data_IF_853762211832
#
_entry.id   IF_853762211832
#
_cell.length_a   1.000
_cell.length_b   1.000
_cell.length_c   1.000
_cell.angle_alpha   90.00
_cell.angle_beta   90.00
_cell.angle_gamma   90.00
#
_symmetry.space_group_name_H-M   'P 1'
#
loop_
_entity.id
_entity.type
_entity.pdbx_description
1 polymer ?
#
# COMPACT_ATOMS: atom_id res chain seq x y z
N UNK A 1 -7.04 16.59 10.38
CA UNK A 1 -7.33 16.08 9.31
C UNK A 1 -6.02 16.56 7.99
N UNK A 2 -5.65 17.88 7.95
CA UNK A 2 -4.45 18.19 6.71
C UNK A 2 -2.91 17.11 7.15
N UNK A 3 -2.96 16.84 7.94
CA UNK A 3 -1.74 15.73 8.75
C UNK A 3 -2.28 14.07 8.38
N UNK A 4 -3.04 13.87 7.86
CA UNK A 4 -3.28 12.15 7.21
C UNK A 4 -1.97 12.04 6.12
N UNK A 5 -1.88 11.30 5.62
CA UNK A 5 -0.78 10.41 4.76
C UNK A 5 -1.32 10.86 3.36
N UNK A 6 -2.98 10.72 3.08
CA UNK A 6 -3.08 11.06 2.08
C UNK A 6 -3.72 12.50 1.77
N UNK A 7 -3.92 13.53 2.43
CA UNK A 7 -3.88 14.72 2.38
C UNK A 7 -2.53 15.50 1.52
N UNK A 8 -1.31 14.96 2.41
CA UNK A 8 -0.50 15.00 2.73
C UNK A 8 0.09 14.60 1.23
N UNK A 9 0.57 13.78 0.76
CA UNK A 9 0.60 13.03 -0.34
C UNK A 9 -0.21 13.57 -1.43
N UNK A 10 -1.43 14.24 -1.70
CA UNK A 10 -2.02 14.47 -2.56
C UNK A 10 -1.58 16.03 -2.45
N UNK A 11 -0.49 16.46 -1.48
CA UNK A 11 -0.23 18.18 -1.75
C UNK A 11 -1.40 18.73 -1.35
N UNK A 12 -2.39 18.90 -0.72
CA UNK A 12 -3.52 19.36 -0.43
C UNK A 12 -3.33 20.13 1.07
N UNK A 13 -3.18 21.80 1.01
CA UNK A 13 -3.00 22.09 2.47
C UNK A 13 -4.31 23.12 2.71
N UNK A 14 -4.67 24.07 3.97
CA UNK A 14 -5.65 24.88 4.08
C UNK A 14 -5.68 25.63 3.29
N UNK A 15 -4.68 25.95 2.21
CA UNK A 15 -4.96 27.36 1.24
C UNK A 15 -5.43 26.44 0.11
N UNK A 16 -5.78 25.48 -0.10
CA UNK A 16 -6.18 24.56 -1.43
C UNK A 16 -7.53 24.99 -1.46
N UNK A 17 -7.72 25.21 -3.07
CA UNK A 17 -9.26 25.07 -3.48
C UNK A 17 -10.32 24.33 -2.89
N UNK A 18 -9.37 22.78 -2.79
CA UNK A 18 -9.93 21.46 -1.95
C UNK A 18 -10.40 21.74 -0.43
N UNK A 19 -9.90 22.71 0.40
CA UNK A 19 -9.76 22.80 1.43
C UNK A 19 -11.35 22.97 1.96
N UNK A 20 -12.18 23.09 1.87
CA UNK A 20 -13.89 23.08 1.96
C UNK A 20 -14.50 22.20 1.49
N UNK A 21 -14.43 21.56 0.96
CA UNK A 21 -14.86 20.42 0.43
C UNK A 21 -13.98 19.25 1.39
N UNK A 22 -12.98 19.44 1.29
CA UNK A 22 -12.36 18.23 2.71
C UNK A 22 -12.83 18.36 3.72
N UNK A 23 -12.88 20.10 4.66
CA UNK A 23 -13.54 20.08 5.63
C UNK A 23 -15.12 19.11 6.00
N UNK A 24 -15.60 19.21 5.03
CA UNK A 24 -16.95 18.05 5.10
C UNK A 24 -16.42 16.94 4.72
N UNK A 25 -15.66 16.28 4.79
CA UNK A 25 -15.31 14.89 4.74
C UNK A 25 -14.35 14.68 5.58
N UNK A 26 -14.16 15.12 6.54
CA UNK A 26 -12.78 14.78 7.78
C UNK A 26 -13.24 13.28 8.03
N UNK A 27 -14.38 13.17 8.91
CA UNK A 27 -14.41 11.69 8.92
C UNK A 27 -13.55 10.89 8.34
N UNK A 28 -14.02 10.99 6.50
CA UNK A 28 -13.65 9.34 5.94
C UNK A 28 -12.18 9.90 5.59
N UNK A 29 -11.44 11.32 6.01
CA UNK A 29 -10.00 10.96 5.91
C UNK A 29 -9.16 10.41 7.32
N UNK A 30 -10.17 10.63 8.28
CA UNK A 30 -9.86 9.76 9.41
C UNK A 30 -10.12 8.71 9.36
N UNK A 31 -10.89 7.82 8.95
CA UNK A 31 -11.21 6.77 8.81
C UNK A 31 -10.59 6.17 8.27
N UNK A 32 -9.92 6.82 6.50
CA UNK A 32 -8.50 6.54 5.57
C UNK A 32 -7.28 6.56 6.32
N UNK A 33 -7.30 7.32 7.31
CA UNK A 33 -5.83 7.12 8.23
C UNK A 33 -5.97 6.06 9.32
N UNK A 34 -6.71 5.76 9.71
CA UNK A 34 -7.11 4.58 10.51
C UNK A 34 -6.96 3.02 9.76
N UNK A 35 -7.51 3.40 8.55
CA UNK A 35 -7.55 2.21 8.03
C UNK A 35 -5.78 2.06 7.15
N UNK A 36 -4.87 3.03 6.79
CA UNK A 36 -3.52 3.26 6.61
C UNK A 36 -2.81 2.22 8.15
N UNK A 37 -3.36 2.80 9.56
CA UNK A 37 -2.46 2.15 10.21
C UNK A 37 -2.80 0.71 10.88
N UNK A 38 -4.06 0.24 10.10
CA UNK A 38 -4.50 -0.98 10.79
C UNK A 38 -4.14 -1.75 9.74
N UNK A 39 -3.66 -1.38 8.48
CA UNK A 39 -3.01 -2.27 7.27
C UNK A 39 -1.42 -2.54 7.91
N UNK A 40 -1.14 -1.17 7.80
CA UNK A 40 0.79 -1.29 8.52
C UNK A 40 1.00 -1.92 9.15
N UNK A 41 0.40 -1.57 10.33
CA UNK A 41 0.55 -1.66 11.84
C UNK A 41 -0.53 -2.36 12.85
N UNK A 42 -0.84 -3.43 12.18
CA UNK A 42 -1.96 -3.81 13.32
C UNK A 42 -1.60 -4.87 14.23
N UNK A 43 -2.22 -4.61 15.75
CA UNK A 43 -1.69 -4.93 16.69
C UNK A 43 -1.49 -6.81 16.95
N UNK A 44 -1.96 -7.39 15.80
CA UNK A 44 -1.18 -8.87 15.62
C UNK A 44 -0.86 -8.75 13.88
N UNK A 45 0.79 -8.88 14.10
CA UNK A 45 1.13 -8.63 12.58
C UNK A 45 0.86 -10.20 11.51
N UNK A 46 0.48 -11.36 12.82
CA UNK A 46 0.34 -12.54 12.00
C UNK A 46 2.04 -12.80 11.50
N UNK A 47 2.16 -13.90 10.23
CA UNK A 47 3.76 -13.85 9.78
C UNK A 47 3.70 -12.56 8.74
N UNK A 48 3.46 -11.31 8.51
CA UNK A 48 3.76 -10.62 8.00
C UNK A 48 4.27 -8.85 9.05
N UNK A 49 5.44 -9.06 9.15
CA UNK A 49 5.73 -8.04 10.07
C UNK A 49 5.56 -6.34 9.23
N UNK A 50 5.77 -5.39 10.83
CA UNK A 50 5.63 -4.31 10.36
C UNK A 50 6.17 -3.57 8.57
N UNK A 51 7.95 -3.99 9.11
CA UNK A 51 8.33 -3.65 8.07
C UNK A 51 8.48 -4.26 6.83
N UNK A 52 8.19 -5.58 6.63
CA UNK A 52 7.54 -6.32 5.43
C UNK A 52 6.46 -5.60 4.52
N UNK A 53 5.22 -5.19 5.56
CA UNK A 53 3.85 -4.53 4.84
C UNK A 53 4.68 -2.92 4.79
N UNK A 54 5.46 -2.48 5.24
CA UNK A 54 5.95 -1.16 4.88
C UNK A 54 7.02 -1.32 3.02
N UNK A 55 7.68 -2.35 2.87
CA UNK A 55 8.46 -2.82 2.15
C UNK A 55 7.40 -3.20 1.02
N UNK A 56 6.57 -3.62 1.12
CA UNK A 56 5.41 -4.08 -0.05
C UNK A 56 4.45 -2.48 -0.52
N UNK A 57 4.00 -2.17 0.50
CA UNK A 57 3.52 -0.79 0.09
C UNK A 57 3.92 -0.15 -0.50
N UNK A 58 5.65 0.32 -0.18
CA UNK A 58 6.72 1.12 -1.14
C UNK A 58 6.80 0.22 -2.78
N UNK A 59 6.75 -0.57 -2.75
CA UNK A 59 6.78 -1.41 -4.03
C UNK A 59 5.35 -1.21 -4.59
N UNK A 60 4.35 -1.47 -4.39
CA UNK A 60 2.99 -0.99 -4.54
C UNK A 60 3.03 0.47 -5.05
N UNK A 61 3.26 1.23 -4.39
CA UNK A 61 3.51 2.50 -4.74
C UNK A 61 4.47 3.21 -5.91
N UNK A 62 5.72 2.22 -5.69
CA UNK A 62 6.87 2.57 -6.96
C UNK A 62 6.58 1.84 -7.90
N UNK A 63 5.35 1.04 -8.36
CA UNK A 63 4.74 0.11 -9.39
C UNK A 63 3.90 0.97 -10.07
N UNK A 64 3.10 1.98 -9.28
CA UNK A 64 2.05 2.96 -9.92
C UNK A 64 2.70 4.29 -9.23
N UNK A 65 3.70 4.75 -10.31
CA UNK A 65 4.50 5.78 -10.13
C UNK A 65 4.22 6.92 -9.13
N UNK A 66 3.91 6.30 -8.17
CA UNK A 66 3.67 7.08 -6.71
C UNK A 66 4.67 7.75 -6.11
N UNK A 67 5.16 8.60 -6.13
CA UNK A 67 6.61 9.03 -5.58
C UNK A 67 6.40 8.77 -4.13
N UNK A 68 5.38 10.02 -3.77
CA UNK A 68 5.20 10.67 -2.28
C UNK A 68 4.67 9.87 -1.43
N UNK A 69 4.01 8.93 -1.60
CA UNK A 69 3.60 7.16 -0.92
C UNK A 69 4.58 6.47 -1.00
N UNK A 70 5.68 6.31 -1.89
CA UNK A 70 6.68 5.19 -1.77
C UNK A 70 7.84 5.87 -0.91
N UNK A 71 7.97 6.83 -0.83
CA UNK A 71 8.76 7.63 0.11
C UNK A 71 8.11 7.16 1.64
N UNK A 72 7.28 7.93 1.79
CA UNK A 72 6.43 7.49 3.12
C UNK A 72 6.12 6.35 3.85
N UNK A 73 6.10 5.28 2.96
CA UNK A 73 6.39 3.71 3.08
C UNK A 73 7.88 3.42 3.13
N UNK A 74 8.79 4.05 2.46
CA UNK A 74 10.32 3.80 2.55
C UNK A 74 10.81 4.29 4.04
N UNK A 75 9.94 5.35 4.80
CA UNK A 75 10.59 5.70 6.36
C UNK A 75 10.03 5.10 7.32
N UNK A 76 9.25 4.10 6.75
CA UNK A 76 8.47 3.12 7.83
C UNK A 76 8.91 1.35 7.97
N UNK A 77 9.96 1.78 7.13
CA UNK A 77 10.89 0.01 6.79
C UNK A 77 11.72 0.02 7.55
N UNK A 78 12.39 -1.28 7.91
CA UNK A 78 13.69 -1.58 8.73
C UNK A 78 14.60 -1.49 7.22
N UNK A 79 15.83 -1.56 7.24
CA UNK A 79 17.16 -1.85 6.80
C UNK A 79 16.90 -3.21 5.44
N UNK A 80 16.75 -3.96 6.69
CA UNK A 80 16.65 -5.60 6.42
C UNK A 80 15.82 -5.34 5.02
N UNK A 81 14.71 -5.01 5.38
CA UNK A 81 13.53 -5.17 4.17
C UNK A 81 13.65 -4.25 3.09
N UNK A 82 14.12 -3.63 2.88
CA UNK A 82 14.98 -2.51 1.82
C UNK A 82 14.75 -3.02 0.30
N UNK A 83 15.55 -4.30 0.25
CA UNK A 83 15.34 -4.81 -1.26
C UNK A 83 13.99 -5.28 -1.53
N UNK A 84 13.34 -5.62 -0.32
CA UNK A 84 11.73 -6.10 -1.03
C UNK A 84 10.54 -4.76 -1.56
N UNK A 85 11.17 -3.73 -1.00
CA UNK A 85 10.97 -2.85 -1.84
C UNK A 85 11.34 -2.24 -3.58
N UNK A 86 12.18 -2.93 -3.60
CA UNK A 86 12.72 -2.56 -5.02
C UNK A 86 12.26 -3.37 -5.97
N UNK A 87 11.78 -2.70 -6.98
CA UNK A 87 10.49 -3.40 -7.91
C UNK A 87 11.52 -4.50 -9.11
N UNK A 88 12.81 -4.47 -9.13
CA UNK A 88 13.80 -5.51 -9.82
C UNK A 88 14.25 -6.76 -9.38
N UNK A 89 13.62 -6.49 -7.62
CA UNK A 89 13.80 -7.98 -6.53
C UNK A 89 13.22 -8.85 -6.84
N UNK A 90 13.18 -10.20 -6.96
CA UNK A 90 12.25 -10.92 -7.48
C UNK A 90 12.36 -12.18 -6.26
N UNK A 91 12.81 -11.80 -5.09
CA UNK A 91 12.71 -12.68 -3.85
C UNK A 91 14.00 -13.36 -3.39
N UNK A 92 15.03 -13.71 -4.23
CA UNK A 92 16.52 -14.26 -4.32
C UNK A 92 16.43 -15.85 -3.68
N UNK A 93 16.69 -16.32 -3.32
CA UNK A 93 16.44 -17.35 -2.75
C UNK A 93 15.70 -18.11 -1.84
N UNK A 94 14.79 -17.28 -1.25
CA UNK A 94 13.49 -17.55 -0.20
C UNK A 94 12.79 -17.25 -1.01
N UNK A 95 11.97 -18.65 -1.24
CA UNK A 95 10.59 -19.14 -1.32
C UNK A 95 9.33 -18.45 -1.29
N UNK A 96 9.44 -18.16 0.47
CA UNK A 96 8.07 -17.15 0.75
C UNK A 96 8.35 -15.95 0.08
N UNK A 97 9.52 -15.09 0.00
CA UNK A 97 9.28 -13.87 -0.80
C UNK A 97 9.25 -13.62 -1.98
N UNK A 98 9.66 -14.73 -2.53
CA UNK A 98 9.21 -14.99 -4.42
C UNK A 98 8.05 -15.19 -4.92
N UNK A 99 6.96 -15.90 -3.85
CA UNK A 99 5.60 -16.16 -4.02
C UNK A 99 4.72 -14.78 -3.42
N UNK A 100 5.17 -13.74 -1.79
CA UNK A 100 5.24 -12.99 -1.84
C UNK A 100 5.15 -11.64 -2.90
N UNK A 101 6.01 -11.99 -3.48
CA UNK A 101 6.56 -10.51 -4.40
C UNK A 101 5.67 -10.92 -5.42
N UNK A 102 5.36 -12.12 -6.28
CA UNK A 102 4.88 -12.55 -7.53
C UNK A 102 3.39 -12.06 -7.31
N UNK A 103 2.97 -12.44 -6.19
CA UNK A 103 0.98 -11.96 -6.22
C UNK A 103 0.89 -10.48 -6.07
N UNK A 104 2.02 -9.89 -5.46
CA UNK A 104 2.31 -8.16 -4.91
C UNK A 104 1.93 -7.89 -6.06
N UNK A 105 2.48 -7.88 -7.06
CA UNK A 105 2.80 -7.40 -8.56
C UNK A 105 2.13 -7.82 -9.70
N UNK A 106 1.50 -9.04 -9.34
CA UNK A 106 0.03 -9.29 -10.46
C UNK A 106 -1.30 -8.84 -9.86
N UNK A 107 -1.42 -8.87 -8.36
CA UNK A 107 -2.54 -7.68 -7.88
C UNK A 107 -2.51 -6.28 -8.26
N UNK A 108 -1.22 -5.82 -8.13
CA UNK A 108 -1.05 -4.42 -8.47
C UNK A 108 -1.46 -4.37 -10.02
N UNK A 109 -0.27 -4.73 -10.42
CA UNK A 109 -0.14 -4.44 -11.99
C UNK A 109 -1.53 -5.01 -12.67
N UNK A 110 -1.72 -6.13 -12.53
CA UNK A 110 -3.18 -7.22 -13.52
C UNK A 110 -3.91 -7.36 -12.74
N UNK A 111 -4.73 -6.76 -12.20
CA UNK A 111 -5.44 -7.85 -10.45
C UNK A 111 -7.06 -8.75 -11.91
N UNK A 112 -6.86 -8.41 -12.64
CA UNK A 112 -7.75 -9.19 -13.47
C UNK A 112 -6.69 -10.47 -13.96
N UNK A 113 -5.87 -10.82 -13.94
CA UNK A 113 -5.13 -12.22 -14.15
C UNK A 113 -5.56 -12.80 -12.86
N UNK A 114 -5.62 -12.61 -12.17
CA UNK A 114 -5.52 -13.04 -11.08
C UNK A 114 -6.06 -14.41 -10.66
N UNK A 115 -5.60 -15.79 -10.59
CA UNK A 115 -6.59 -16.87 -10.50
C UNK A 115 -5.96 -17.61 -8.84
N UNK A 116 -7.18 -18.83 -9.37
CA UNK A 116 -6.47 -19.81 -7.96
C UNK A 116 -5.50 -20.27 -7.91
N UNK A 117 -4.67 -20.33 -8.73
CA UNK A 117 -3.31 -21.06 -8.98
C UNK A 117 -2.17 -20.12 -8.13
N UNK A 118 -2.88 -18.79 -8.14
CA UNK A 118 -1.71 -17.72 -7.51
C UNK A 118 -1.73 -17.57 -5.58
N UNK A 119 -2.81 -17.55 -5.59
CA UNK A 119 -3.27 -18.30 -4.01
C UNK A 119 -2.75 -19.90 -3.75
N UNK A 120 -2.51 -20.47 -4.70
CA UNK A 120 -2.58 -22.20 -4.16
C UNK A 120 -0.78 -21.85 -4.53
N UNK A 121 0.12 -21.05 -4.86
CA UNK A 121 1.07 -20.49 -5.18
C UNK A 121 2.13 -19.89 -3.68
N UNK A 122 1.13 -19.26 -2.81
CA UNK A 122 1.53 -18.90 -2.01
C UNK A 122 1.30 -19.47 -0.22
N UNK A 123 0.62 -20.34 -0.79
CA UNK A 123 -0.22 -21.76 0.22
C UNK A 123 1.45 -22.67 0.00
N UNK A 124 1.88 -23.74 -0.92
CA UNK A 124 3.23 -24.30 -1.08
C UNK A 124 4.23 -23.49 -0.67
N UNK A 125 4.31 -22.05 -0.83
CA UNK A 125 5.79 -21.05 0.11
C UNK A 125 5.03 -21.03 1.41
N UNK A 126 4.45 -21.67 1.74
CA UNK A 126 4.32 -21.94 3.07
C UNK A 126 3.48 -20.93 3.91
N UNK A 127 2.69 -19.84 3.48
CA UNK A 127 2.08 -18.77 3.32
C UNK A 127 0.66 -19.26 4.60
N UNK A 128 -0.01 -18.98 5.96
CA UNK A 128 -1.31 -19.33 6.01
C UNK A 128 -2.66 -18.69 5.34
N UNK A 129 -3.38 -19.40 5.78
CA UNK A 129 -4.72 -18.28 4.59
C UNK A 129 -4.92 -16.93 5.71
N UNK A 130 -4.72 -17.27 6.88
CA UNK A 130 -4.94 -15.47 7.44
C UNK A 130 -3.83 -14.87 7.08
N UNK A 131 -2.36 -15.10 6.32
CA UNK A 131 -1.36 -13.87 6.11
C UNK A 131 -1.58 -14.05 4.40
N UNK A 132 -2.32 -14.80 3.34
CA UNK A 132 -2.81 -14.65 1.99
C UNK A 132 -3.95 -13.34 2.36
N UNK A 133 -4.72 -13.50 3.17
CA UNK A 133 -5.73 -12.50 3.38
C UNK A 133 -5.22 -11.05 3.74
N UNK A 134 -4.18 -11.46 4.69
CA UNK A 134 -3.86 -10.06 5.39
C UNK A 134 -2.32 -9.55 4.25
N UNK A 135 -2.21 -9.70 3.22
CA UNK A 135 -1.15 -9.33 2.20
C UNK A 135 -2.38 -8.92 1.10
N UNK A 136 -2.91 -9.95 0.85
CA UNK A 136 -4.53 -8.98 -0.08
C UNK A 136 -5.53 -7.92 0.30
N UNK A 137 -5.27 -7.64 1.53
CA UNK A 137 -5.57 -6.34 2.30
C UNK A 137 -4.88 -5.20 2.32
N UNK A 138 -3.37 -5.56 2.53
CA UNK A 138 -3.14 -4.80 2.29
C UNK A 138 -2.60 -3.66 0.79
N UNK A 139 -2.36 -4.84 -0.33
CA UNK A 139 -2.24 -5.00 -1.66
C UNK A 139 -3.29 -3.71 -1.92
N UNK A 140 -4.95 -3.80 -1.46
CA UNK A 140 -6.33 -3.23 -1.74
C UNK A 140 -6.05 -2.07 -1.17
N UNK A 141 -5.71 -1.95 -0.07
CA UNK A 141 -5.69 -0.94 0.66
C UNK A 141 -4.67 0.51 0.13
N UNK A 142 -3.43 0.22 -0.09
CA UNK A 142 -2.58 0.50 -1.09
C UNK A 142 -2.78 1.14 -2.30
N UNK A 143 -3.72 0.34 -2.94
CA UNK A 143 -4.18 0.66 -4.46
C UNK A 143 -4.93 1.33 -4.19
N UNK A 144 -6.33 1.29 -2.99
CA UNK A 144 -7.45 2.67 -3.10
C UNK A 144 -6.87 4.04 -2.76
N UNK A 145 -5.35 3.60 -1.81
CA UNK A 145 -5.21 5.26 -1.26
C UNK A 145 -4.34 5.47 -2.84
N UNK A 146 -3.85 5.17 -2.88
CA UNK A 146 -2.64 5.35 -4.11
C UNK A 146 -4.04 6.92 -5.49
N UNK A 147 -5.22 6.11 -5.70
CA UNK A 147 -6.20 6.45 -6.36
C UNK A 147 -7.16 7.46 -6.02
N UNK A 148 -7.16 7.54 -4.53
CA UNK A 148 -7.76 8.76 -3.84
C UNK A 148 -6.63 9.81 -3.92
N UNK A 149 -5.32 9.77 -3.69
CA UNK A 149 -4.12 10.41 -3.95
C UNK A 149 -4.58 11.48 -5.38
N UNK A 150 -4.34 10.31 -6.53
CA UNK A 150 -4.36 10.94 -7.50
C UNK A 150 -5.60 11.65 -7.67
N UNK A 151 -6.82 11.20 -7.40
CA UNK A 151 -8.58 11.95 -7.36
C UNK A 151 -8.07 12.82 -6.97
N UNK A 152 -7.58 13.64 -5.78
CA UNK A 152 -7.53 14.87 -5.30
C UNK A 152 -6.59 15.62 -6.08
N UNK A 153 -5.35 15.18 -6.82
CA UNK A 153 -4.39 16.31 -7.21
C UNK A 153 -5.36 16.46 -8.25
N UNK A 154 -5.82 15.66 -9.17
CA UNK A 154 -6.91 15.89 -10.61
C UNK A 154 -8.09 17.06 -10.27
N UNK A 155 -8.56 16.84 -9.10
CA UNK A 155 -9.69 17.91 -8.68
C UNK A 155 -9.32 19.59 -8.33
N UNK A 156 -7.44 19.41 -8.11
CA UNK A 156 -6.94 20.94 -7.24
C UNK A 156 -6.75 21.32 -8.56
N UNK A 157 -6.01 20.34 -9.73
CA UNK A 157 -5.93 21.26 -11.05
C UNK A 157 -6.88 22.03 -11.87
N UNK A 158 -8.30 21.40 -11.20
CA UNK A 158 -9.25 22.18 -12.05
C UNK A 158 -10.20 23.22 -10.98
N UNK A 159 -10.20 22.96 -9.79
CA UNK A 159 -10.78 24.22 -8.68
C UNK A 159 -10.19 25.63 -8.78
#
# INVERSE_FOLDING_TARGET
MFDTVVVRAAGVSSTSPLAGALAGRADLMDLTENSHEASLRPNRPGGLSHSERAALACRIAKLNDEQVLAAHYESLMDADNRELAETGFTGGDDSRLKAMIRHTDLVTVDPKSAVAGDIFALQAAGLEDADIVRLSQLIAFVSYQIRVVAGLRLMAEVA
#
